data_IF_062674653576
#
_entry.id   IF_062674653576
#
_cell.length_a   1.000
_cell.length_b   1.000
_cell.length_c   1.000
_cell.angle_alpha   90.00
_cell.angle_beta   90.00
_cell.angle_gamma   90.00
#
_symmetry.space_group_name_H-M   'P 1'
#
loop_
_entity.id
_entity.type
_entity.pdbx_description
1 polymer ?
#
# COMPACT_ATOMS: atom_id res chain seq x y z
N UNK A 1 12.94 46.26 43.18
CA UNK A 1 13.37 46.40 42.04
C UNK A 1 12.68 45.15 41.61
N UNK A 2 11.60 44.55 40.70
CA UNK A 2 10.87 43.97 40.13
C UNK A 2 11.05 43.79 38.71
N UNK A 3 11.23 42.60 38.02
CA UNK A 3 11.90 42.93 36.57
C UNK A 3 10.28 43.14 36.03
N UNK A 4 10.37 44.34 34.91
CA UNK A 4 9.36 44.13 33.91
C UNK A 4 9.57 43.39 32.76
N UNK A 5 8.45 42.56 32.46
CA UNK A 5 8.61 41.51 31.07
C UNK A 5 9.11 42.33 30.01
N UNK A 6 9.88 41.87 29.30
CA UNK A 6 10.79 42.25 27.89
C UNK A 6 8.95 41.67 27.08
N UNK A 7 8.34 42.60 26.71
CA UNK A 7 7.26 42.03 25.31
C UNK A 7 8.17 41.75 24.25
N UNK A 8 8.39 40.41 23.88
CA UNK A 8 9.00 40.10 22.82
C UNK A 8 8.31 40.74 21.53
N UNK A 9 9.00 41.55 20.77
CA UNK A 9 8.23 41.68 19.34
C UNK A 9 8.09 40.55 18.46
N UNK A 10 7.01 39.84 18.65
CA UNK A 10 6.31 39.15 17.28
C UNK A 10 6.14 39.63 16.51
N UNK A 11 6.83 39.25 15.41
CA UNK A 11 6.35 40.37 13.91
C UNK A 11 5.13 40.11 13.80
N UNK A 12 4.02 40.81 14.03
CA UNK A 12 2.55 40.96 13.94
C UNK A 12 2.59 40.72 12.16
N UNK A 13 2.48 40.00 11.59
CA UNK A 13 1.81 39.93 10.68
C UNK A 13 0.52 40.30 10.47
N UNK A 14 0.49 41.76 10.01
CA UNK A 14 -0.49 42.55 9.84
C UNK A 14 -1.75 41.97 8.98
N UNK A 15 -2.97 41.92 9.19
CA UNK A 15 -4.26 42.16 8.53
C UNK A 15 -3.89 42.18 7.39
N UNK A 16 -3.45 43.21 6.41
CA UNK A 16 -2.37 42.62 5.36
C UNK A 16 -1.95 42.09 5.04
N UNK A 17 -1.21 41.49 5.20
CA UNK A 17 -0.29 40.17 5.20
C UNK A 17 -0.96 38.73 5.06
N UNK A 18 -1.54 38.89 6.12
CA UNK A 18 -2.73 37.40 6.05
C UNK A 18 -4.22 37.48 4.70
N UNK A 19 -4.43 38.66 4.01
CA UNK A 19 -5.07 39.15 3.37
C UNK A 19 -4.23 38.83 2.14
N UNK A 20 -3.39 39.67 1.76
CA UNK A 20 -2.24 38.40 0.77
C UNK A 20 -1.74 37.23 0.67
N UNK A 21 -1.81 36.55 1.81
CA UNK A 21 -1.47 34.94 1.69
C UNK A 21 -3.01 34.51 1.33
N UNK A 22 -4.02 34.70 1.55
CA UNK A 22 -5.20 34.05 0.90
C UNK A 22 -5.96 34.77 0.30
N UNK A 23 -5.42 35.94 -0.90
CA UNK A 23 -5.66 36.01 -2.26
C UNK A 23 -4.40 35.33 -3.26
N UNK A 24 -2.65 35.11 -2.49
CA UNK A 24 -2.68 34.15 -3.39
C UNK A 24 -2.48 32.91 -3.05
N UNK A 25 -3.38 32.03 -2.28
CA UNK A 25 -3.70 30.67 -2.14
C UNK A 25 -5.26 30.59 -3.22
N UNK A 26 -5.96 31.01 -3.07
CA UNK A 26 -7.15 31.05 -3.53
C UNK A 26 -6.77 31.17 -5.20
N UNK A 27 -5.46 32.26 -5.52
CA UNK A 27 -4.87 32.51 -6.99
C UNK A 27 -5.03 30.97 -7.20
N UNK A 28 -3.87 30.79 -6.23
CA UNK A 28 -3.23 29.07 -7.20
C UNK A 28 -4.23 27.91 -7.53
N UNK A 29 -5.27 27.87 -6.11
CA UNK A 29 -6.49 27.02 -6.50
C UNK A 29 -7.35 27.07 -7.85
N UNK A 30 -7.55 28.54 -7.91
CA UNK A 30 -8.37 28.98 -9.39
C UNK A 30 -7.50 28.26 -10.27
N UNK A 31 -6.40 28.66 -10.58
CA UNK A 31 -5.41 28.29 -11.52
C UNK A 31 -5.18 26.58 -12.03
N UNK A 32 -5.28 25.98 -10.84
CA UNK A 32 -5.20 24.94 -10.52
C UNK A 32 -6.50 24.29 -11.32
N UNK A 33 -7.78 24.92 -10.94
CA UNK A 33 -8.96 24.69 -11.58
C UNK A 33 -9.01 24.71 -13.18
N UNK A 34 -8.42 25.86 -13.86
CA UNK A 34 -8.02 26.07 -15.14
C UNK A 34 -7.20 25.14 -16.11
N UNK A 35 -6.15 24.56 -15.02
CA UNK A 35 -5.73 23.51 -15.89
C UNK A 35 -6.04 22.03 -15.71
N UNK A 36 -7.57 21.80 -14.97
CA UNK A 36 -8.03 21.01 -15.19
C UNK A 36 -7.98 19.78 -16.76
N UNK A 37 -7.71 18.76 -16.67
CA UNK A 37 -8.35 18.38 -17.92
C UNK A 37 -9.80 18.16 -17.94
N UNK A 38 -10.09 18.46 -19.37
CA UNK A 38 -11.85 18.33 -19.68
C UNK A 38 -12.21 17.31 -18.77
N UNK A 39 -13.22 17.22 -17.69
CA UNK A 39 -14.14 16.09 -17.33
C UNK A 39 -15.42 15.59 -18.43
N UNK A 40 -14.71 15.96 -19.68
CA UNK A 40 -16.11 16.22 -20.81
C UNK A 40 -15.27 15.40 -21.87
N UNK A 41 -14.89 14.30 -21.65
CA UNK A 41 -14.09 13.28 -22.29
C UNK A 41 -14.80 12.01 -21.40
N UNK A 42 -14.98 11.57 -20.72
CA UNK A 42 -15.78 10.53 -20.12
C UNK A 42 -17.27 10.35 -20.80
N UNK A 43 -17.41 9.65 -22.06
CA UNK A 43 -18.57 9.14 -23.02
C UNK A 43 -18.75 8.19 -22.51
N UNK A 44 -19.68 7.85 -21.77
CA UNK A 44 -20.33 6.88 -21.00
C UNK A 44 -21.20 6.27 -22.63
N UNK A 45 -20.75 5.74 -23.34
CA UNK A 45 -20.82 4.56 -24.41
C UNK A 45 -20.07 4.60 -25.09
N UNK A 46 -19.20 3.15 -24.99
CA UNK A 46 -18.94 2.79 -26.52
C UNK A 46 -18.23 0.85 -26.14
N UNK A 47 -19.69 -0.12 -27.07
CA UNK A 47 -19.54 -1.19 -26.65
C UNK A 47 -18.28 -1.77 -26.94
N UNK A 48 -17.09 -2.64 -26.51
CA UNK A 48 -16.18 -3.89 -26.72
C UNK A 48 -16.66 -4.45 -28.12
N UNK A 49 -15.89 -3.82 -28.94
CA UNK A 49 -15.10 -4.11 -30.13
C UNK A 49 -13.87 -4.32 -30.73
N UNK A 50 -13.52 -5.85 -30.36
CA UNK A 50 -12.11 -6.36 -30.10
C UNK A 50 -12.55 -7.92 -29.98
N UNK A 51 -12.80 -8.04 -31.44
CA UNK A 51 -12.95 -9.91 -31.48
C UNK A 51 -11.59 -10.62 -31.87
N UNK A 52 -10.94 -11.31 -30.41
CA UNK A 52 -11.37 -13.01 -30.45
C UNK A 52 -10.64 -13.56 -29.14
N UNK A 53 -11.39 -13.38 -27.73
CA UNK A 53 -11.55 -14.93 -27.51
C UNK A 53 -12.75 -15.04 -26.62
N UNK A 54 -13.76 -15.52 -26.98
CA UNK A 54 -15.21 -16.23 -26.36
C UNK A 54 -14.63 -16.16 -24.66
N UNK A 55 -15.07 -15.07 -23.72
CA UNK A 55 -15.13 -15.25 -22.51
C UNK A 55 -15.53 -16.57 -21.89
N UNK A 56 -14.54 -17.50 -21.89
CA UNK A 56 -15.34 -18.59 -21.39
C UNK A 56 -16.26 -18.51 -20.16
N UNK A 57 -17.27 -18.87 -20.36
CA UNK A 57 -18.57 -18.87 -19.17
C UNK A 57 -18.55 -19.68 -18.22
N UNK A 58 -17.55 -19.49 -17.52
CA UNK A 58 -17.71 -20.36 -16.53
C UNK A 58 -17.71 -19.15 -15.31
N UNK A 59 -18.45 -19.63 -13.94
CA UNK A 59 -18.32 -18.89 -12.62
C UNK A 59 -16.60 -18.26 -12.27
N UNK A 60 -16.59 -16.90 -12.83
CA UNK A 60 -14.81 -16.77 -12.14
C UNK A 60 -15.27 -16.78 -10.69
N UNK A 61 -13.78 -17.33 -10.31
CA UNK A 61 -13.78 -17.94 -9.08
C UNK A 61 -13.45 -16.57 -8.20
N UNK A 62 -14.17 -16.67 -7.31
CA UNK A 62 -14.35 -15.47 -5.87
C UNK A 62 -12.52 -15.36 -5.45
N UNK A 63 -12.07 -13.96 -5.47
CA UNK A 63 -11.12 -14.16 -4.61
C UNK A 63 -10.83 -14.56 -3.42
N UNK A 64 -10.32 -14.87 -2.63
CA UNK A 64 -10.04 -15.01 -0.82
C UNK A 64 -10.05 -13.59 -0.52
N UNK A 65 -11.55 -13.42 0.72
CA UNK A 65 -11.38 -12.36 1.59
C UNK A 65 -10.66 -11.67 2.72
N UNK A 66 -9.52 -10.90 2.62
CA UNK A 66 -8.58 -10.56 3.38
C UNK A 66 -9.13 -10.56 4.49
N UNK A 67 -10.14 -9.56 4.69
CA UNK A 67 -11.13 -9.59 6.29
C UNK A 67 -11.62 -10.63 7.08
N UNK A 68 -11.88 -11.90 6.24
CA UNK A 68 -12.11 -12.94 6.64
C UNK A 68 -11.16 -14.00 7.23
N UNK A 69 -9.69 -13.32 7.35
CA UNK A 69 -8.77 -14.63 8.11
C UNK A 69 -8.33 -13.79 9.32
N UNK A 70 -8.20 -14.36 10.28
CA UNK A 70 -6.94 -14.07 11.37
C UNK A 70 -5.36 -14.25 11.35
N UNK A 71 -4.56 -13.01 11.44
CA UNK A 71 -3.83 -12.88 11.19
C UNK A 71 -2.60 -12.71 12.24
N UNK A 72 -1.79 -14.05 12.03
CA UNK A 72 -1.02 -14.61 12.96
C UNK A 72 -0.01 -13.23 13.79
N UNK A 73 -0.08 -12.65 13.71
CA UNK A 73 0.62 -11.09 14.25
C UNK A 73 0.49 -10.89 15.62
N UNK A 74 1.67 -11.25 16.22
CA UNK A 74 1.32 -10.38 18.02
C UNK A 74 0.99 -9.15 18.03
N UNK A 75 0.41 -8.33 18.11
CA UNK A 75 -0.22 -7.44 18.19
C UNK A 75 -0.51 -6.83 19.71
N UNK A 76 0.14 -7.48 20.86
CA UNK A 76 -0.27 -7.30 22.35
C UNK A 76 -1.83 -6.81 22.81
N UNK A 77 -2.66 -7.08 21.98
CA UNK A 77 -3.99 -7.36 22.13
C UNK A 77 -5.06 -5.33 21.12
N UNK A 78 -4.00 -5.43 20.67
CA UNK A 78 -4.30 -4.21 19.52
C UNK A 78 -5.03 -5.72 18.11
N UNK A 79 -5.41 -4.92 17.32
CA UNK A 79 -6.42 -5.32 16.01
C UNK A 79 -5.02 -5.24 14.94
N UNK A 80 -5.49 -6.27 13.75
CA UNK A 80 -4.49 -5.84 12.68
C UNK A 80 -5.71 -5.12 11.70
N UNK A 81 -4.65 -4.19 10.64
CA UNK A 81 -5.33 -4.00 10.01
C UNK A 81 -4.56 -4.64 8.40
N UNK A 82 -5.16 -4.48 7.21
CA UNK A 82 -4.70 -4.99 5.91
C UNK A 82 -4.64 -3.62 5.51
N UNK A 83 -3.70 -3.30 4.91
CA UNK A 83 -3.24 -2.27 4.40
C UNK A 83 -2.93 -1.88 2.77
N UNK A 84 -2.88 -2.73 2.09
CA UNK A 84 -2.93 -3.30 0.35
C UNK A 84 -3.07 -4.67 0.52
N UNK A 85 -3.33 -4.84 -0.83
CA UNK A 85 -4.00 -6.22 -1.27
C UNK A 85 -3.58 -6.02 -2.83
N UNK A 86 -3.29 -7.15 -3.17
CA UNK A 86 -2.96 -7.51 -4.60
C UNK A 86 -3.69 -8.91 -4.80
N UNK A 87 -4.39 -9.24 -6.21
CA UNK A 87 -5.28 -10.19 -6.81
C UNK A 87 -4.57 -11.37 -7.61
N UNK A 88 -4.59 -12.07 -7.97
CA UNK A 88 -3.66 -13.14 -9.43
C UNK A 88 -3.65 -14.20 -8.88
N UNK A 89 -3.76 -15.71 -9.85
CA UNK A 89 -3.17 -16.91 -9.82
C UNK A 89 -1.83 -16.86 -10.03
N UNK A 90 -1.34 -17.23 -8.43
CA UNK A 90 0.36 -17.61 -8.52
C UNK A 90 0.76 -19.04 -8.29
N UNK A 91 -0.60 -20.16 -8.58
CA UNK A 91 0.07 -21.34 -8.79
C UNK A 91 0.16 -21.84 -9.95
N UNK A 92 -0.95 -21.09 -11.15
CA UNK A 92 -0.98 -21.64 -12.18
C UNK A 92 -2.67 -22.26 -12.28
N UNK A 93 -3.42 -22.73 -11.16
CA UNK A 93 -4.40 -23.38 -11.35
C UNK A 93 -5.94 -22.51 -12.14
N UNK A 94 -5.66 -21.57 -11.95
CA UNK A 94 -6.63 -20.84 -12.49
C UNK A 94 -7.76 -20.03 -11.72
N UNK A 95 -7.09 -20.83 -10.48
CA UNK A 95 -8.04 -19.61 -9.09
C UNK A 95 -7.25 -18.67 -8.71
N UNK A 96 -7.66 -17.48 -8.50
CA UNK A 96 -6.47 -16.10 -7.68
C UNK A 96 -6.33 -16.22 -6.48
N UNK A 97 -5.39 -15.96 -6.01
CA UNK A 97 -5.02 -15.80 -4.82
C UNK A 97 -5.22 -14.94 -4.20
N UNK A 98 -5.42 -14.11 -3.01
CA UNK A 98 -4.89 -12.89 -2.41
C UNK A 98 -3.71 -12.64 -1.59
N UNK A 99 -2.80 -11.51 -1.72
CA UNK A 99 -2.05 -11.57 -1.01
C UNK A 99 -2.52 -10.05 -0.52
N UNK A 100 -2.05 -10.31 1.17
CA UNK A 100 -2.59 -9.18 1.82
C UNK A 100 -0.94 -8.54 2.62
N UNK A 101 -0.79 -7.11 2.61
CA UNK A 101 0.19 -6.53 3.00
C UNK A 101 -0.92 -6.32 4.62
N UNK A 102 -0.14 -7.06 5.84
CA UNK A 102 -1.13 -6.57 7.28
C UNK A 102 -0.29 -6.25 7.98
N UNK A 103 -0.09 -5.61 9.33
CA UNK A 103 0.77 -4.73 10.69
C UNK A 103 -0.62 -4.54 11.12
N UNK A 104 -0.07 -4.25 12.38
CA UNK A 104 -0.48 -3.97 13.84
C UNK A 104 -1.45 -2.98 13.70
N UNK A 105 -2.77 -2.27 14.11
CA UNK A 105 -3.26 -1.36 14.23
C UNK A 105 -3.39 -0.36 15.55
N UNK A 106 -1.54 0.13 15.50
CA UNK A 106 -1.57 0.83 16.32
C UNK A 106 -2.06 2.34 16.94
N UNK A 107 -2.82 2.67 16.03
CA UNK A 107 -3.32 3.78 16.14
C UNK A 107 -2.19 4.85 15.95
N UNK A 108 -1.12 5.15 16.50
CA UNK A 108 0.18 5.87 16.62
C UNK A 108 1.20 5.23 15.62
N UNK A 109 1.81 5.77 14.85
CA UNK A 109 3.33 5.16 14.56
C UNK A 109 2.86 4.32 13.12
N UNK A 110 3.78 3.28 12.55
CA UNK A 110 3.39 2.68 11.35
C UNK A 110 4.48 0.79 11.60
N UNK A 111 3.84 0.13 12.87
CA UNK A 111 4.16 -0.79 12.70
C UNK A 111 4.37 -1.77 11.68
N UNK A 112 5.82 -2.39 11.40
CA UNK A 112 6.21 -3.23 10.23
C UNK A 112 4.70 -4.38 9.79
N UNK A 113 4.88 -4.13 8.35
CA UNK A 113 4.12 -4.92 7.74
C UNK A 113 4.65 -6.21 7.82
N UNK A 114 3.67 -7.49 8.10
CA UNK A 114 4.11 -9.23 7.57
C UNK A 114 2.78 -8.75 5.54
N UNK A 115 3.56 -9.80 5.37
CA UNK A 115 2.57 -9.68 3.78
C UNK A 115 2.52 -11.43 4.42
N UNK A 116 1.06 -11.90 3.18
CA UNK A 116 0.83 -13.36 3.89
C UNK A 116 -0.23 -13.79 2.24
N UNK A 117 0.01 -14.92 1.89
CA UNK A 117 -0.83 -15.57 0.93
C UNK A 117 -2.09 -15.95 0.94
N UNK A 118 -2.89 -15.49 0.91
CA UNK A 118 -4.34 -16.46 0.84
C UNK A 118 -4.82 -17.25 -0.43
N UNK A 119 -5.33 -18.42 0.23
CA UNK A 119 -6.60 -19.43 -0.76
C UNK A 119 -7.45 -19.57 -0.25
N UNK A 120 -8.87 -20.58 -1.18
CA UNK A 120 -9.66 -20.83 -0.88
C UNK A 120 -10.31 -21.60 -1.16
N UNK A 121 -10.54 -22.74 -0.50
CA UNK A 121 -10.89 -24.11 -1.42
C UNK A 121 -12.51 -23.69 -2.66
N UNK A 122 -12.49 -24.65 -3.14
CA UNK A 122 -13.36 -24.32 -4.28
C UNK A 122 -14.76 -25.22 -3.54
N UNK A 123 -15.25 -25.41 -2.63
CA UNK A 123 -16.36 -25.78 -1.60
C UNK A 123 -17.19 -24.50 -1.85
N UNK A 124 -18.19 -24.68 -2.01
CA UNK A 124 -19.44 -23.40 -1.39
C UNK A 124 -19.43 -23.31 0.14
N UNK A 125 -19.45 -21.78 0.57
CA UNK A 125 -18.99 -21.46 1.71
C UNK A 125 -17.25 -21.85 2.06
N UNK A 126 -16.66 -22.47 1.90
CA UNK A 126 -14.86 -21.97 2.02
C UNK A 126 -14.52 -20.91 2.77
N UNK A 127 -13.67 -21.14 3.97
CA UNK A 127 -13.21 -19.60 4.20
C UNK A 127 -11.69 -20.03 3.56
N UNK A 128 -11.28 -18.87 3.65
CA UNK A 128 -9.88 -18.06 3.16
C UNK A 128 -8.90 -18.43 4.32
N UNK A 129 -7.93 -18.73 4.12
CA UNK A 129 -6.91 -19.21 4.98
C UNK A 129 -5.71 -18.82 4.07
N UNK A 130 -5.02 -18.48 5.51
CA UNK A 130 -3.24 -18.44 4.76
C UNK A 130 -2.57 -19.76 4.66
N UNK A 131 -1.96 -19.49 3.50
CA UNK A 131 -1.26 -20.76 2.80
C UNK A 131 0.46 -19.87 3.05
N UNK A 132 0.84 -19.07 2.70
CA UNK A 132 2.35 -18.63 2.87
C UNK A 132 2.45 -17.20 3.85
N UNK A 133 3.58 -17.05 4.62
CA UNK A 133 4.15 -15.65 4.70
C UNK A 133 5.41 -15.47 3.89
N UNK A 134 4.96 -14.43 2.98
CA UNK A 134 6.36 -13.43 2.19
C UNK A 134 7.16 -12.97 3.01
N UNK A 135 6.41 -11.91 3.92
CA UNK A 135 7.80 -10.93 4.55
C UNK A 135 7.00 -11.54 6.19
N UNK A 136 7.79 -11.81 6.91
CA UNK A 136 7.83 -11.56 8.48
C UNK A 136 7.55 -10.24 9.39
N UNK A 137 6.49 -9.99 9.85
CA UNK A 137 6.66 -8.35 10.72
C UNK A 137 7.43 -8.39 11.35
N UNK A 138 8.53 -9.54 12.09
CA UNK A 138 10.06 -9.42 12.88
C UNK A 138 11.28 -8.72 11.75
N UNK A 139 11.03 -8.87 10.35
CA UNK A 139 12.41 -8.46 9.45
C UNK A 139 12.13 -7.01 9.38
N UNK A 140 10.93 -6.07 10.50
CA UNK A 140 10.77 -4.61 10.59
C UNK A 140 10.72 -3.31 9.03
N UNK A 141 10.00 -4.66 8.27
CA UNK A 141 10.19 -3.64 6.83
C UNK A 141 8.50 -3.66 7.04
N UNK A 142 8.43 -2.02 5.87
CA UNK A 142 7.11 -1.50 5.50
C UNK A 142 7.16 -1.42 3.77
N UNK A 143 6.34 -2.56 3.32
CA UNK A 143 5.83 -2.47 1.92
C UNK A 143 5.03 -1.05 1.69
N UNK A 144 6.13 -0.20 0.84
CA UNK A 144 5.09 0.74 0.28
C UNK A 144 4.41 0.83 -0.99
N UNK A 145 4.48 -0.58 -1.77
CA UNK A 145 4.09 -0.57 -2.75
C UNK A 145 3.59 -2.47 -3.46
N UNK A 146 2.70 -2.95 -3.23
CA UNK A 146 2.63 -4.11 -3.42
C UNK A 146 0.99 -4.64 -5.01
N UNK A 147 2.11 -5.62 -6.05
CA UNK A 147 1.32 -6.13 -6.89
C UNK A 147 1.67 -7.36 -7.51
N UNK A 148 0.62 -7.97 -8.16
CA UNK A 148 0.87 -9.54 -8.63
C UNK A 148 0.95 -9.11 -10.18
N UNK A 149 1.67 -9.85 -10.81
CA UNK A 149 1.67 -9.88 -12.31
C UNK A 149 2.44 -11.16 -13.48
N UNK A 150 1.89 -11.88 -13.25
CA UNK A 150 2.77 -13.07 -14.41
C UNK A 150 2.77 -14.42 -13.54
N UNK A 151 1.99 -14.33 -12.09
CA UNK A 151 1.88 -15.14 -11.33
C UNK A 151 3.18 -14.87 -10.25
N UNK A 152 3.90 -13.49 -10.48
CA UNK A 152 5.23 -13.05 -9.24
C UNK A 152 4.28 -12.11 -8.78
N UNK A 153 4.63 -12.06 -7.34
CA UNK A 153 4.17 -11.15 -6.44
C UNK A 153 5.67 -10.11 -6.17
N UNK A 154 5.42 -8.54 -6.34
CA UNK A 154 6.16 -7.53 -6.42
C UNK A 154 5.85 -6.74 -5.61
N UNK A 155 7.02 -6.13 -4.29
CA UNK A 155 6.39 -5.58 -2.95
C UNK A 155 7.73 -4.09 -3.05
N UNK A 156 7.40 -2.83 -2.89
CA UNK A 156 8.59 -2.63 -2.56
C UNK A 156 8.95 -2.34 -1.30
N UNK A 157 9.98 -2.79 -0.33
CA UNK A 157 9.95 -2.93 1.05
C UNK A 157 10.96 -1.74 1.91
N UNK A 158 10.69 -0.94 2.44
CA UNK A 158 11.25 0.17 3.23
C UNK A 158 11.55 -0.73 4.33
N UNK A 159 13.27 -0.42 4.67
CA UNK A 159 14.02 -1.09 5.98
C UNK A 159 14.84 0.10 6.49
N UNK A 160 15.43 -0.30 7.27
CA UNK A 160 16.72 -0.34 8.00
C UNK A 160 17.99 -0.90 8.18
N UNK A 161 19.08 -0.14 7.69
CA UNK A 161 20.06 -1.08 7.86
C UNK A 161 20.80 -1.73 8.92
N UNK A 162 20.48 -1.09 10.27
CA UNK A 162 21.34 -1.00 11.43
C UNK A 162 19.83 -0.96 12.62
N UNK A 163 19.68 -1.12 13.80
CA UNK A 163 19.38 -0.99 14.73
C UNK A 163 19.19 0.78 15.54
N UNK A 164 20.18 1.16 14.95
CA UNK A 164 20.78 2.77 15.52
C UNK A 164 19.86 4.02 14.26
N UNK A 165 19.04 3.78 13.28
CA UNK A 165 18.47 4.12 12.74
C UNK A 165 17.29 4.44 12.95
N UNK A 166 16.65 5.69 12.96
CA UNK A 166 15.31 6.58 13.94
C UNK A 166 14.65 5.70 12.88
N UNK A 167 13.17 5.17 13.97
CA UNK A 167 12.06 4.71 13.60
C UNK A 167 11.49 5.55 12.43
N UNK A 168 11.61 6.49 12.21
CA UNK A 168 11.11 7.35 11.67
C UNK A 168 11.57 7.46 9.85
N UNK A 169 13.00 7.13 9.86
CA UNK A 169 13.80 7.18 8.40
C UNK A 169 14.23 5.96 8.47
N UNK A 170 13.44 5.26 7.43
CA UNK A 170 13.77 3.80 7.10
C UNK A 170 14.98 4.64 5.95
N UNK A 171 16.18 3.84 5.96
CA UNK A 171 17.28 4.42 4.89
C UNK A 171 17.65 2.90 3.98
N UNK A 172 16.83 1.58 4.08
CA UNK A 172 16.84 0.84 3.12
C UNK A 172 15.84 1.01 2.25
N UNK A 173 16.19 0.77 0.90
CA UNK A 173 15.02 0.58 -0.20
C UNK A 173 14.96 -0.89 -0.66
N UNK A 174 14.50 -1.92 -1.17
CA UNK A 174 14.49 -3.30 -1.71
C UNK A 174 13.00 -3.24 -2.67
N UNK A 175 13.17 -3.84 -4.15
CA UNK A 175 12.36 -4.27 -4.38
C UNK A 175 12.37 -5.91 -4.54
N UNK A 176 11.38 -6.12 -3.49
CA UNK A 176 11.22 -7.80 -3.48
C UNK A 176 10.18 -8.25 -4.21
N UNK A 177 10.31 -9.65 -4.60
CA UNK A 177 9.97 -10.60 -5.62
C UNK A 177 9.64 -12.09 -5.15
N UNK A 178 8.67 -12.48 -5.06
CA UNK A 178 8.32 -14.19 -4.73
C UNK A 178 7.70 -14.58 -5.84
N UNK A 179 8.17 -15.68 -6.36
CA UNK A 179 7.61 -16.72 -7.59
C UNK A 179 7.22 -18.14 -6.81
N UNK A 180 5.89 -18.88 -6.90
CA UNK A 180 5.67 -19.92 -6.87
C UNK A 180 6.12 -20.99 -7.70
N UNK A 181 7.55 -22.16 -7.14
CA UNK A 181 8.21 -22.53 -7.86
C UNK A 181 8.24 -24.08 -7.09
N UNK A 182 7.36 -25.32 -7.14
CA UNK A 182 7.78 -26.54 -6.28
C UNK A 182 7.13 -26.70 -5.36
N UNK A 183 5.97 -25.81 -4.79
CA UNK A 183 5.31 -25.84 -3.65
C UNK A 183 6.33 -25.12 -2.42
N UNK A 184 6.52 -24.00 -3.02
CA UNK A 184 6.93 -22.65 -2.17
C UNK A 184 7.03 -21.73 -2.69
N UNK A 185 6.69 -20.34 -2.43
CA UNK A 185 7.69 -19.02 -2.75
C UNK A 185 8.85 -19.28 -2.70
N UNK A 186 9.77 -18.61 -4.08
CA UNK A 186 11.45 -18.05 -4.19
C UNK A 186 10.82 -17.00 -3.83
N UNK A 187 12.19 -16.30 -2.69
CA UNK A 187 12.09 -14.96 -2.89
C UNK A 187 13.16 -14.45 -3.92
N UNK A 188 13.60 -13.36 -4.30
CA UNK A 188 14.80 -12.60 -4.82
C UNK A 188 14.08 -11.25 -4.65
N UNK A 189 15.87 -10.94 -3.87
CA UNK A 189 15.95 -9.24 -3.23
C UNK A 189 16.55 -8.41 -3.94
N UNK A 190 16.41 -7.03 -4.63
CA UNK A 190 17.47 -5.81 -4.75
C UNK A 190 17.43 -4.94 -4.10
N UNK A 191 18.29 -4.60 -3.82
CA UNK A 191 18.73 -3.19 -3.31
C UNK A 191 18.35 -2.04 -4.49
N UNK A 192 17.54 -1.18 -3.87
CA UNK A 192 17.00 -0.32 -4.74
C UNK A 192 18.25 0.87 -4.73
N UNK A 193 19.19 1.04 -4.99
CA UNK A 193 20.21 2.15 -4.85
C UNK A 193 19.03 3.93 -4.53
N UNK A 194 19.35 4.22 -3.72
CA UNK A 194 18.75 5.98 -3.52
C UNK A 194 18.72 6.74 -5.12
N UNK A 195 18.52 6.49 -6.18
CA UNK A 195 19.25 6.97 -7.44
C UNK A 195 18.84 6.12 -8.84
N UNK A 196 18.02 6.09 -9.08
CA UNK A 196 17.36 7.00 -10.51
C UNK A 196 16.13 7.00 -10.89
N UNK A 197 15.41 8.58 -10.75
CA UNK A 197 14.56 9.17 -11.37
C UNK A 197 15.19 10.07 -12.41
#
# INVERSE_FOLDING_TARGET
MTPTPELLSHHSAGPLHWLATATAMAAVVALAGLLQPDASATGHAAAPTGTTAAPASGPQATTPDPAAVTYPLDCKGLPTAVTATAQGDLDGDRRPETVAAVRCDAGSGTPPHAIYVLAQDNTPGATPRIVATLLEAGKRQTAADLTISDGVVTASLLGYSSPQVPRYSPDVKQLAKWRWIGGKFRQELTNSDAGSV
#
